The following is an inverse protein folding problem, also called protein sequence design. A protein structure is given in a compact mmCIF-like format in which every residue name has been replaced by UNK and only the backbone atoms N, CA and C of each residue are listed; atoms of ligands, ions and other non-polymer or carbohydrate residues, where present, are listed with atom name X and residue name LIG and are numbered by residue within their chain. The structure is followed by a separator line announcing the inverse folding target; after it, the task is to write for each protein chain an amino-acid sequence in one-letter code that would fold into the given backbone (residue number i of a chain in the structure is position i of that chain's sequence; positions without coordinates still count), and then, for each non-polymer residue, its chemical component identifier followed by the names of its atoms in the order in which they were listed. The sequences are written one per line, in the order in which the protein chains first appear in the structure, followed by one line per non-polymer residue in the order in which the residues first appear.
data_IF_873156639554
#
_entry.id   IF_873156639554
#
_cell.length_a   1.000
_cell.length_b   1.000
_cell.length_c   1.000
_cell.angle_alpha   90.00
_cell.angle_beta   90.00
_cell.angle_gamma   90.00
#
_symmetry.space_group_name_H-M   'P 1'
#
loop_
_entity.id
_entity.type
_entity.pdbx_description
1 polymer ?
#
# COMPACT_ATOMS: atom_id res chain seq x y z
N UNK A 1 -0.66 -28.37 13.42
CA UNK A 1 -2.29 -27.63 13.08
C UNK A 1 -3.70 -28.08 12.51
N UNK A 2 -4.50 -27.96 13.38
CA UNK A 2 -5.71 -28.18 12.53
C UNK A 2 -6.56 -27.13 11.98
N UNK A 3 -7.74 -27.78 11.78
CA UNK A 3 -8.33 -26.87 10.64
C UNK A 3 -9.15 -25.59 11.61
N UNK A 4 -9.20 -25.89 12.72
CA UNK A 4 -9.67 -24.10 13.38
C UNK A 4 -8.68 -23.42 13.70
N UNK A 5 -7.10 -24.01 14.10
CA UNK A 5 -6.23 -23.47 14.30
C UNK A 5 -5.76 -22.55 13.00
N UNK A 6 -6.21 -23.21 11.99
CA UNK A 6 -6.10 -22.48 10.49
C UNK A 6 -6.72 -21.27 10.33
N UNK A 7 -7.91 -21.41 10.56
CA UNK A 7 -8.90 -20.68 10.48
C UNK A 7 -8.59 -19.18 12.04
N UNK A 8 -8.18 -19.81 12.58
CA UNK A 8 -7.99 -19.01 13.74
C UNK A 8 -6.82 -18.06 13.22
N UNK A 9 -5.99 -18.53 12.94
CA UNK A 9 -4.71 -17.99 12.34
C UNK A 9 -4.61 -17.30 11.21
N UNK A 10 -5.44 -17.38 10.43
CA UNK A 10 -6.13 -16.40 9.37
C UNK A 10 -6.80 -15.34 9.51
N UNK A 11 -8.18 -15.26 10.27
CA UNK A 11 -8.18 -14.55 11.23
C UNK A 11 -7.23 -13.27 11.96
N UNK A 12 -6.31 -13.51 13.06
CA UNK A 12 -5.61 -12.90 13.58
C UNK A 12 -4.38 -12.28 12.25
N UNK A 13 -4.00 -12.91 11.19
CA UNK A 13 -3.08 -11.99 10.07
C UNK A 13 -3.90 -11.35 9.77
N UNK A 14 -5.17 -11.55 9.35
CA UNK A 14 -6.55 -10.25 8.94
C UNK A 14 -6.26 -9.03 9.54
N UNK A 15 -6.60 -9.41 10.96
CA UNK A 15 -6.49 -7.96 11.31
C UNK A 15 -4.97 -7.52 11.95
N UNK A 16 -4.20 -8.15 12.05
CA UNK A 16 -2.89 -7.55 11.93
C UNK A 16 -2.59 -7.03 10.47
N UNK A 17 -3.12 -7.41 9.53
CA UNK A 17 -3.13 -6.43 8.31
C UNK A 17 -3.82 -4.88 8.39
N UNK A 18 -5.00 -5.35 8.70
CA UNK A 18 -6.03 -4.11 9.29
C UNK A 18 -4.93 -3.22 9.94
N UNK A 19 -4.49 -3.46 10.98
CA UNK A 19 -3.33 -2.36 11.82
C UNK A 19 -2.00 -2.13 10.49
N UNK A 20 -1.42 -3.04 10.30
CA UNK A 20 -0.19 -2.33 9.84
C UNK A 20 -0.84 -1.52 8.15
N UNK A 21 -2.19 -1.41 7.89
CA UNK A 21 -2.36 -0.72 6.72
C UNK A 21 -3.03 0.56 7.12
N UNK A 22 -3.73 0.46 8.40
CA UNK A 22 -3.85 1.78 8.93
C UNK A 22 -2.17 2.68 9.27
N UNK A 23 -1.25 2.24 9.57
CA UNK A 23 -0.19 2.92 9.98
C UNK A 23 0.10 2.95 8.38
N UNK A 24 0.01 2.10 7.55
CA UNK A 24 0.61 2.41 6.31
C UNK A 24 0.36 3.71 5.77
N UNK A 25 -1.37 3.78 5.77
CA UNK A 25 -2.04 5.08 5.34
C UNK A 25 -1.53 6.20 6.23
N UNK A 26 -1.68 6.08 7.42
CA UNK A 26 -0.81 7.43 8.35
C UNK A 26 0.85 7.90 7.47
N UNK A 27 1.51 6.77 7.42
CA UNK A 27 2.79 7.25 6.68
C UNK A 27 2.77 7.86 5.18
N UNK A 28 2.11 7.35 4.35
CA UNK A 28 1.32 7.79 2.97
C UNK A 28 0.87 9.11 2.85
N UNK A 29 0.28 9.45 4.32
CA UNK A 29 -0.58 10.99 4.21
C UNK A 29 0.72 11.67 4.64
N UNK A 30 1.73 11.38 5.93
CA UNK A 30 2.81 11.80 6.42
C UNK A 30 3.73 12.37 5.03
N UNK A 31 4.04 10.73 4.21
CA UNK A 31 4.62 11.22 3.24
C UNK A 31 4.84 12.02 1.82
N UNK A 32 3.64 12.63 1.50
CA UNK A 32 2.73 13.79 1.00
C UNK A 32 3.19 14.77 1.55
N UNK A 33 2.84 15.12 2.72
CA UNK A 33 3.51 16.34 3.84
C UNK A 33 4.51 16.45 3.52
N UNK A 34 5.34 15.69 3.95
CA UNK A 34 7.53 15.78 3.91
C UNK A 34 7.97 16.29 2.21
N UNK A 35 6.77 15.57 1.40
CA UNK A 35 7.20 16.17 -0.20
C UNK A 35 7.09 17.20 -0.01
N UNK A 36 6.18 17.56 -0.19
CA UNK A 36 5.74 18.96 0.26
C UNK A 36 6.50 20.39 0.66
N UNK A 37 6.80 19.76 1.83
CA UNK A 37 7.70 20.74 2.20
C UNK A 37 9.22 20.29 2.26
N UNK A 38 9.88 19.57 0.90
CA UNK A 38 11.23 19.52 0.83
C UNK A 38 11.75 18.53 2.00
N UNK A 39 11.09 17.89 2.84
CA UNK A 39 11.73 17.57 3.89
C UNK A 39 12.73 16.06 3.70
N UNK A 40 13.52 15.68 3.14
CA UNK A 40 14.54 14.78 2.86
C UNK A 40 14.58 13.55 3.37
N UNK A 41 15.19 14.32 4.86
CA UNK A 41 15.24 13.41 5.98
C UNK A 41 14.09 12.49 6.14
N UNK A 42 12.89 13.22 6.47
CA UNK A 42 11.56 12.46 6.98
C UNK A 42 10.89 11.65 6.00
N UNK A 43 11.69 12.19 4.31
CA UNK A 43 11.37 11.57 3.49
C UNK A 43 11.97 9.66 3.58
N UNK A 44 13.25 9.89 4.17
CA UNK A 44 13.92 8.81 4.09
C UNK A 44 13.33 7.67 5.31
N UNK A 45 13.33 8.28 6.15
CA UNK A 45 12.87 7.53 7.13
C UNK A 45 11.16 6.96 6.87
N UNK A 46 10.18 7.41 6.62
CA UNK A 46 9.00 7.24 6.37
C UNK A 46 9.15 5.84 4.90
N UNK A 47 10.18 6.16 3.95
CA UNK A 47 10.51 5.15 3.15
C UNK A 47 11.02 3.84 3.73
N UNK A 48 11.80 4.24 4.46
CA UNK A 48 12.67 2.74 5.41
C UNK A 48 10.87 2.06 6.10
N UNK A 49 10.44 2.95 6.88
CA UNK A 49 9.04 2.08 7.51
C UNK A 49 7.94 1.35 6.67
N UNK A 50 7.91 2.12 5.66
CA UNK A 50 6.70 1.47 4.10
C UNK A 50 7.72 0.33 3.96
N UNK A 51 8.48 0.29 3.26
CA UNK A 51 9.29 -1.27 3.49
C UNK A 51 9.34 -1.75 4.13
N UNK A 52 9.67 -2.09 5.70
CA UNK A 52 9.19 -2.79 6.49
C UNK A 52 8.13 -3.43 6.93
N UNK A 53 6.51 -2.26 6.76
CA UNK A 53 5.33 -2.65 6.72
C UNK A 53 5.18 -3.65 5.14
N UNK A 54 5.53 -3.40 4.26
CA UNK A 54 5.32 -3.94 2.80
C UNK A 54 5.89 -5.32 3.00
N UNK A 55 7.10 -5.45 3.73
CA UNK A 55 7.36 -7.07 3.70
C UNK A 55 6.83 -7.87 4.76
N UNK A 56 6.52 -7.15 5.74
CA UNK A 56 5.56 -7.66 6.88
C UNK A 56 4.07 -8.75 6.29
N UNK A 57 3.54 -6.96 5.58
CA UNK A 57 2.12 -7.37 4.69
C UNK A 57 2.48 -8.59 3.90
N UNK A 58 3.72 -8.87 3.21
CA UNK A 58 3.63 -9.44 1.72
C UNK A 58 3.70 -10.76 2.84
N UNK A 59 4.56 -11.53 4.46
CA UNK A 59 4.84 -12.83 4.91
C UNK A 59 3.44 -13.09 5.16
N UNK A 60 2.91 -11.81 5.96
CA UNK A 60 1.24 -12.43 6.53
C UNK A 60 0.28 -13.09 5.01
N UNK A 61 0.36 -12.21 3.95
CA UNK A 61 -0.60 -12.33 2.58
C UNK A 61 0.17 -14.12 2.18
N UNK A 62 1.10 -14.20 2.40
CA UNK A 62 1.99 -15.68 1.91
C UNK A 62 1.40 -16.66 2.88
N UNK A 63 1.29 -16.62 4.21
CA UNK A 63 1.07 -17.43 4.97
C UNK A 63 -0.73 -17.25 5.08
N UNK A 64 -1.34 -16.69 4.47
CA UNK A 64 -2.87 -16.59 4.44
C UNK A 64 -3.33 -17.76 3.33
N UNK A 65 -2.52 -17.66 2.28
CA UNK A 65 -2.66 -18.32 1.31
C UNK A 65 -2.19 -19.42 1.12
N UNK A 66 -1.23 -19.95 2.16
CA UNK A 66 -0.81 -21.11 2.23
C UNK A 66 -1.76 -22.34 3.10
N UNK A 67 -2.55 -21.21 4.34
CA UNK A 67 -3.24 -21.34 4.86
C UNK A 67 -4.72 -21.86 4.42
N UNK A 68 -4.92 -21.30 3.47
CA UNK A 68 -6.46 -20.80 2.68
C UNK A 68 -5.94 -22.53 1.56
N UNK A 69 -5.05 -23.00 1.01
CA UNK A 69 -4.71 -23.76 0.15
C UNK A 69 -4.98 -25.10 1.03
N UNK A 70 -4.42 -24.99 2.48
CA UNK A 70 -4.78 -26.37 2.89
C UNK A 70 -6.47 -26.64 3.67
N UNK A 71 -7.08 -25.80 3.77
CA UNK A 71 -8.44 -25.61 3.78
C UNK A 71 -9.40 -25.70 2.51
N UNK A 72 -9.15 -25.71 1.50
CA UNK A 72 -9.72 -25.20 0.28
C UNK A 72 -8.78 -25.76 -0.72
N UNK A 73 -9.22 -27.40 -1.41
CA UNK A 73 -8.61 -28.05 -2.47
C UNK A 73 -9.15 -27.40 -3.67
N UNK A 74 -10.08 -27.65 -4.12
CA UNK A 74 -10.87 -26.92 -5.76
C UNK A 74 -9.82 -25.52 -5.88
N UNK A 75 -10.11 -24.63 -5.41
CA UNK A 75 -9.96 -23.02 -5.53
C UNK A 75 -9.72 -22.56 -3.78
N UNK A 76 -8.69 -22.26 -3.72
CA UNK A 76 -8.29 -22.14 -2.57
C UNK A 76 -8.44 -20.21 -2.20
N UNK A 77 -9.38 -19.73 -1.95
CA UNK A 77 -9.98 -18.57 -1.76
C UNK A 77 -10.36 -17.88 -0.17
N UNK A 78 -10.28 -16.88 0.16
CA UNK A 78 -10.62 -16.14 1.44
C UNK A 78 -12.07 -16.52 1.21
N UNK A 79 -12.88 -16.03 0.89
CA UNK A 79 -14.40 -16.38 0.33
C UNK A 79 -14.77 -17.72 0.76
N UNK A 80 -13.88 -18.94 -0.01
CA UNK A 80 -14.01 -20.25 0.14
C UNK A 80 -13.58 -20.56 1.69
N UNK A 81 -12.52 -20.12 1.97
CA UNK A 81 -12.72 -20.30 3.99
C UNK A 81 -13.88 -19.80 4.60
N UNK A 82 -14.26 -18.97 3.97
CA UNK A 82 -15.54 -18.43 5.13
C UNK A 82 -16.66 -19.13 5.11
N UNK A 83 -17.21 -19.12 4.04
CA UNK A 83 -18.20 -20.09 3.18
C UNK A 83 -18.38 -21.69 3.94
N UNK A 84 -17.08 -21.91 4.60
CA UNK A 84 -16.87 -23.07 5.92
C UNK A 84 -17.42 -22.86 7.37
N UNK A 85 -17.34 -21.44 7.41
CA UNK A 85 -18.05 -21.21 8.66
C UNK A 85 -19.43 -20.98 8.74
N UNK A 86 -20.20 -20.48 10.09
CA UNK A 86 -21.32 -20.54 9.99
C UNK A 86 -21.73 -19.61 11.13
N UNK A 87 -22.90 -18.89 11.07
CA UNK A 87 -23.58 -17.70 12.05
C UNK A 87 -22.52 -16.78 12.16
N UNK A 88 -21.98 -16.32 13.02
CA UNK A 88 -21.48 -15.05 13.97
C UNK A 88 -20.38 -15.18 13.40
N UNK A 89 -19.49 -16.22 13.54
CA UNK A 89 -18.03 -16.58 12.87
C UNK A 89 -17.81 -16.37 11.59
N UNK A 90 -18.93 -16.52 10.62
CA UNK A 90 -18.62 -16.38 9.17
C UNK A 90 -18.98 -14.42 8.93
N UNK A 91 -19.98 -14.24 9.89
CA UNK A 91 -20.36 -12.49 9.40
C UNK A 91 -18.93 -11.73 10.06
N UNK A 92 -18.22 -11.91 11.08
CA UNK A 92 -17.32 -11.08 11.51
C UNK A 92 -15.91 -11.53 10.72
N UNK A 93 -15.61 -12.81 9.93
CA UNK A 93 -14.82 -13.46 8.99
C UNK A 93 -15.00 -12.24 7.99
N UNK A 94 -16.26 -12.43 7.20
CA UNK A 94 -16.60 -11.52 6.07
C UNK A 94 -16.08 -9.78 6.16
N UNK A 95 -17.00 -9.34 7.31
CA UNK A 95 -16.59 -7.65 7.63
C UNK A 95 -15.12 -7.76 7.59
N UNK A 96 -14.43 -8.47 8.43
CA UNK A 96 -12.81 -8.46 8.98
C UNK A 96 -12.13 -8.32 7.10
N UNK A 97 -12.39 -9.24 6.41
CA UNK A 97 -11.96 -9.11 5.26
C UNK A 97 -12.22 -8.01 4.27
N UNK A 98 -13.83 -8.07 4.28
CA UNK A 98 -14.04 -6.32 3.59
C UNK A 98 -13.49 -5.24 3.95
N UNK A 99 -13.36 -5.16 5.30
CA UNK A 99 -12.10 -4.14 5.88
C UNK A 99 -10.93 -3.94 5.53
N UNK A 100 -10.43 -5.24 5.35
CA UNK A 100 -9.23 -5.54 4.61
C UNK A 100 -9.15 -4.66 2.98
N UNK A 101 -10.11 -5.54 2.30
CA UNK A 101 -10.21 -4.73 0.66
C UNK A 101 -10.20 -3.19 0.82
N UNK A 102 -11.27 -2.32 1.82
CA UNK A 102 -11.17 -1.14 1.26
C UNK A 102 -9.58 -0.54 1.95
N UNK A 103 -9.14 -0.90 3.14
CA UNK A 103 -7.94 0.17 3.41
C UNK A 103 -6.97 -0.27 2.11
N UNK A 104 -6.76 -1.65 1.68
CA UNK A 104 -5.71 -1.91 0.62
C UNK A 104 -6.04 -0.71 -0.35
N UNK A 105 -7.28 -0.62 -0.63
CA UNK A 105 -7.75 0.13 -2.27
C UNK A 105 -7.47 1.55 -1.85
N UNK A 106 -8.18 1.94 -0.65
CA UNK A 106 -7.61 3.19 -0.25
C UNK A 106 -6.19 3.75 0.07
N UNK A 107 -5.01 2.71 0.34
CA UNK A 107 -3.55 3.01 0.15
C UNK A 107 -3.21 2.62 -0.76
N UNK A 108 -3.84 2.24 -1.79
CA UNK A 108 -3.49 2.32 -3.23
C UNK A 108 -3.42 3.81 -4.04
N UNK A 109 -4.89 3.90 -3.55
CA UNK A 109 -4.83 5.49 -4.09
C UNK A 109 -4.14 6.68 -3.35
N UNK A 110 -3.60 6.73 -2.37
CA UNK A 110 -2.41 7.70 -1.59
C UNK A 110 -1.35 7.26 -2.23
N UNK A 111 -1.42 5.90 -2.39
CA UNK A 111 0.70 5.99 -3.00
C UNK A 111 0.73 6.11 -4.12
N UNK A 112 -0.40 6.35 -5.17
CA UNK A 112 -0.58 6.92 -6.29
C UNK A 112 -0.45 8.42 -6.20
N UNK A 113 -1.05 9.00 -5.10
CA UNK A 113 -0.84 10.56 -5.52
C UNK A 113 0.22 10.86 -5.12
N UNK A 114 0.89 10.29 -4.01
CA UNK A 114 2.21 10.21 -3.41
C UNK A 114 3.70 10.35 -4.90
N UNK A 115 3.16 9.01 -5.84
CA UNK A 115 4.02 8.89 -6.93
C UNK A 115 3.83 10.40 -7.35
N UNK A 116 3.11 10.51 -7.87
CA UNK A 116 2.81 12.06 -8.65
C UNK A 116 3.26 12.97 -8.27
N UNK A 117 3.59 13.87 -7.15
CA UNK A 117 3.97 14.60 -6.26
C UNK A 117 5.80 14.51 -6.29
N UNK A 118 6.12 13.27 -6.18
CA UNK A 118 7.57 12.98 -6.38
C UNK A 118 8.15 13.11 -7.74
N UNK A 119 7.54 12.52 -8.69
CA UNK A 119 7.77 12.56 -10.05
C UNK A 119 7.57 14.20 -10.69
N UNK A 120 6.23 14.73 -10.22
CA UNK A 120 6.60 16.24 -10.84
C UNK A 120 6.95 17.12 -10.00
N UNK A 121 7.39 16.74 -9.01
CA UNK A 121 8.91 17.10 -8.25
C UNK A 121 10.20 17.66 -9.25
N UNK A 122 10.32 16.15 -8.96
CA UNK A 122 11.58 15.98 -9.95
C UNK A 122 12.11 16.45 -11.29
N UNK A 123 10.55 16.53 -11.78
CA UNK A 123 10.74 16.81 -13.38
C UNK A 123 10.65 18.84 -13.61
N UNK A 124 10.12 19.59 -11.84
CA UNK A 124 10.04 20.97 -11.97
C UNK A 124 11.99 21.39 -11.47
N UNK A 125 12.66 20.55 -10.80
CA UNK A 125 13.96 20.21 -10.51
C UNK A 125 14.86 19.92 -11.79
N UNK A 126 14.72 19.50 -12.50
CA UNK A 126 15.31 18.65 -13.46
C UNK A 126 15.19 19.90 -14.49
N UNK A 127 13.99 20.51 -14.75
CA UNK A 127 14.06 22.07 -15.88
C UNK A 127 14.41 23.15 -14.83
N UNK A 128 14.78 23.08 -13.32
CA UNK A 128 15.21 24.56 -13.11
C UNK A 128 16.51 24.07 -13.32
N UNK A 129 17.09 23.04 -12.89
CA UNK A 129 19.08 22.29 -13.12
C UNK A 129 19.30 22.44 -14.61
N UNK A 130 18.53 22.33 -15.37
CA UNK A 130 18.84 22.35 -17.07
C UNK A 130 18.21 23.35 -17.56
N UNK A 131 17.56 24.06 -17.47
CA UNK A 131 16.77 25.44 -17.94
C UNK A 131 16.16 24.95 -18.79
N UNK A 132 15.24 25.67 -18.71
CA UNK A 132 14.46 25.60 -20.07
C UNK A 132 15.25 26.13 -21.41
N UNK A 133 15.31 25.25 -22.01
CA UNK A 133 16.52 25.44 -23.61
C UNK A 133 15.48 26.21 -24.41
N UNK A 134 15.00 27.90 -24.16
CA UNK A 134 14.38 28.35 -24.61
C UNK A 134 15.74 29.15 -25.64
N UNK A 135 15.67 28.75 -27.01
CA UNK A 135 16.44 29.41 -27.75
C UNK A 135 16.44 30.43 -28.35
N UNK A 136 16.91 31.72 -27.32
CA UNK A 136 16.65 33.00 -27.62
C UNK A 136 17.24 33.09 -29.14
N UNK A 137 16.96 33.09 -30.09
CA UNK A 137 16.55 33.62 -31.54
C UNK A 137 16.15 34.87 -31.42
N UNK A 138 17.39 35.67 -31.17
CA UNK A 138 17.58 37.19 -31.23
C UNK A 138 17.48 37.28 -32.70
N UNK A 139 15.95 37.88 -33.42
CA UNK A 139 15.73 38.63 -34.31
C UNK A 139 16.21 40.00 -33.80
N UNK A 140 17.29 40.62 -34.23
CA UNK A 140 17.89 41.64 -34.08
C UNK A 140 17.69 42.13 -35.56
N UNK A 141 17.00 42.85 -36.21
CA UNK A 141 16.93 43.39 -37.86
C UNK A 141 18.20 44.23 -38.25
N UNK A 142 18.23 43.84 -39.22
CA UNK A 142 18.50 45.19 -40.58
C UNK A 142 20.38 45.89 -40.08
N UNK A 143 20.97 46.18 -40.55
CA UNK A 143 21.69 46.46 -41.50
C UNK A 143 22.07 46.18 -43.25
#
# INVERSE_FOLDING_TARGET
MTEREAVVRIFEGMRADIASYRTLRELLAAQFNAAVQHRAGVMQEIAERLTQIATELEARRRERVELASRLCKDRPSIRAVAARLQGSSREAFEACWKALEALVEECRELNQRNWHVVVTQHEIMQRVLHGETHTYEAVHAAR
#
